data_IF_709637359384
#
_entry.id   IF_709637359384
#
_cell.length_a   1.000
_cell.length_b   1.000
_cell.length_c   1.000
_cell.angle_alpha   90.00
_cell.angle_beta   90.00
_cell.angle_gamma   90.00
#
_symmetry.space_group_name_H-M   'P 1'
#
loop_
_entity.id
_entity.type
_entity.pdbx_description
1 polymer ?
#
# COMPACT_ATOMS: atom_id res chain seq x y z
N UNK A 1 4.13 -14.03 -0.91
CA UNK A 1 3.39 -12.97 -0.05
C UNK A 1 4.42 -11.09 -0.09
N UNK A 2 4.02 -10.36 -0.62
CA UNK A 2 4.54 -8.69 -0.02
C UNK A 2 4.31 -8.82 0.96
N UNK A 3 5.89 -7.78 1.94
CA UNK A 3 5.32 -7.76 3.43
C UNK A 3 5.85 -5.76 3.05
N UNK A 4 5.33 -5.17 3.91
CA UNK A 4 5.65 -3.96 3.53
C UNK A 4 5.98 -3.56 5.14
N UNK A 5 7.65 -3.20 4.82
CA UNK A 5 8.54 -3.00 6.37
C UNK A 5 8.72 -2.02 6.72
N UNK A 6 7.66 -1.33 7.65
CA UNK A 6 8.36 -0.25 8.30
C UNK A 6 9.85 -0.36 9.54
N UNK A 7 10.77 0.78 8.30
CA UNK A 7 12.44 0.65 8.90
C UNK A 7 12.48 1.83 10.23
N UNK A 8 11.14 2.86 9.98
CA UNK A 8 11.21 3.76 11.21
C UNK A 8 10.83 3.71 12.61
N UNK A 9 11.28 4.47 13.51
CA UNK A 9 10.72 4.61 14.71
C UNK A 9 9.31 4.90 14.98
N UNK A 10 8.35 5.55 14.00
CA UNK A 10 7.24 6.44 14.12
C UNK A 10 5.92 4.93 13.27
N UNK A 11 4.76 5.75 13.51
CA UNK A 11 3.68 4.45 13.38
C UNK A 11 3.59 5.34 12.09
N UNK A 12 3.57 4.41 10.97
CA UNK A 12 2.86 4.70 9.89
C UNK A 12 1.75 4.11 8.88
N UNK A 13 1.41 5.42 8.66
CA UNK A 13 0.11 4.66 7.67
C UNK A 13 0.31 4.63 6.27
N UNK A 14 -0.47 3.96 5.55
CA UNK A 14 -0.21 3.31 3.92
C UNK A 14 -1.48 3.17 3.14
N UNK A 15 -1.48 3.54 1.74
CA UNK A 15 -2.40 3.08 1.39
C UNK A 15 -2.14 2.51 -0.07
N UNK A 16 -2.18 1.43 -0.54
CA UNK A 16 -2.38 0.77 -1.67
C UNK A 16 -2.99 0.88 -2.66
N UNK A 17 -2.33 1.23 -3.92
CA UNK A 17 -3.66 1.80 -5.15
C UNK A 17 -2.61 1.17 -6.23
N UNK A 18 -3.89 0.32 -7.00
CA UNK A 18 -3.26 -0.50 -8.07
C UNK A 18 -4.18 0.41 -9.88
N UNK A 19 -3.14 0.41 -10.79
CA UNK A 19 -3.59 0.96 -12.08
C UNK A 19 -4.85 0.35 -12.25
N UNK A 20 -5.14 -1.38 -12.21
CA UNK A 20 -6.61 -2.09 -12.41
C UNK A 20 -7.00 -2.64 -11.08
N UNK A 21 -8.02 -2.19 -10.59
CA UNK A 21 -8.67 -2.55 -9.26
C UNK A 21 -9.68 -3.67 -9.90
N UNK A 22 -9.94 -4.72 -11.19
CA UNK A 22 -10.44 -5.34 -11.86
C UNK A 22 -10.05 -6.83 -11.71
N UNK A 23 -8.61 -6.99 -12.19
CA UNK A 23 -7.90 -7.77 -12.48
C UNK A 23 -7.05 -8.07 -11.16
N UNK A 24 -6.94 -7.03 -9.99
CA UNK A 24 -5.89 -7.26 -9.08
C UNK A 24 -7.19 -7.09 -7.70
N UNK A 25 -6.95 -7.69 -6.44
CA UNK A 25 -7.84 -7.21 -5.43
C UNK A 25 -6.26 -7.48 -4.32
N UNK A 26 -6.50 -6.58 -3.96
CA UNK A 26 -5.67 -5.71 -2.78
C UNK A 26 -6.12 -5.70 -1.16
N UNK A 27 -5.23 -6.04 -0.59
CA UNK A 27 -5.96 -6.82 0.92
C UNK A 27 -4.77 -6.38 1.90
N UNK A 28 -4.58 -5.63 2.72
CA UNK A 28 -5.53 -3.90 3.01
C UNK A 28 -4.91 -3.02 2.46
N UNK A 29 -6.16 -2.14 2.00
CA UNK A 29 -6.14 -1.31 0.89
C UNK A 29 -5.42 0.04 1.82
N UNK A 30 -6.09 0.54 2.79
CA UNK A 30 -5.50 1.13 3.89
C UNK A 30 -5.19 0.41 5.14
N UNK A 31 -4.21 0.99 6.04
CA UNK A 31 -4.04 0.37 7.16
C UNK A 31 -2.80 1.73 7.91
N UNK A 32 -2.15 0.48 8.90
CA UNK A 32 -1.24 0.80 10.26
C UNK A 32 0.29 0.30 9.75
N UNK A 33 0.99 0.76 10.01
CA UNK A 33 2.53 -0.02 10.55
C UNK A 33 2.83 0.21 11.76
N UNK A 34 3.15 -0.47 12.49
CA UNK A 34 3.67 0.23 13.55
C UNK A 34 5.15 0.55 13.68
N UNK A 35 5.99 1.11 14.57
CA UNK A 35 7.33 1.01 14.49
C UNK A 35 8.46 -0.09 14.46
N UNK A 36 9.31 -0.32 13.45
CA UNK A 36 9.96 -1.64 13.21
C UNK A 36 9.25 -2.39 12.93
N UNK A 37 7.55 -2.27 12.35
CA UNK A 37 6.53 -3.37 12.34
C UNK A 37 6.81 -3.69 10.54
N UNK A 38 6.06 -4.98 9.85
CA UNK A 38 5.70 -4.98 9.28
C UNK A 38 3.90 -5.27 8.94
N UNK A 39 3.70 -5.33 7.61
CA UNK A 39 2.38 -5.37 7.16
C UNK A 39 2.16 -6.21 5.72
N UNK A 40 1.60 -7.78 6.26
CA UNK A 40 1.06 -8.18 5.27
C UNK A 40 0.31 -7.84 4.37
N UNK A 41 0.55 -7.19 2.64
CA UNK A 41 -0.16 -7.49 1.99
C UNK A 41 -0.65 -8.34 0.73
N UNK A 42 -1.79 -8.67 0.43
CA UNK A 42 -2.21 -10.00 -0.12
C UNK A 42 -2.80 -8.98 -1.80
N UNK A 43 -1.83 -9.64 -2.94
CA UNK A 43 -2.21 -9.23 -4.16
C UNK A 43 -2.77 -10.43 -4.39
N UNK A 44 -3.85 -10.21 -4.98
CA UNK A 44 -4.67 -11.72 -5.37
C UNK A 44 -5.05 -10.96 -6.85
N UNK A 45 -4.29 -11.66 -7.76
CA UNK A 45 -4.72 -12.04 -9.50
C UNK A 45 -5.56 -13.20 -9.95
N UNK A 46 -6.50 -12.31 -10.47
CA UNK A 46 -7.89 -12.54 -11.45
C UNK A 46 -7.79 -13.27 -12.84
N UNK A 47 -7.08 -13.97 -12.74
CA UNK A 47 -6.17 -14.86 -14.09
C UNK A 47 -6.88 -14.35 -15.60
N UNK A 48 -6.18 -12.78 -15.88
CA UNK A 48 -6.30 -12.21 -16.65
C UNK A 48 -5.15 -12.78 -17.90
N UNK A 49 -5.16 -12.20 -18.81
CA UNK A 49 -3.27 -12.53 -20.12
C UNK A 49 -2.81 -11.71 -19.39
N UNK A 50 -1.17 -11.90 -19.36
CA UNK A 50 -0.38 -11.50 -18.55
C UNK A 50 -0.22 -9.96 -19.41
N UNK A 51 -0.09 -9.05 -18.67
CA UNK A 51 -0.32 -7.58 -18.46
C UNK A 51 0.98 -6.86 -17.49
N UNK A 52 1.53 -6.17 -17.63
CA UNK A 52 1.85 -5.14 -17.11
C UNK A 52 0.96 -4.22 -16.08
N UNK A 53 1.55 -4.20 -15.19
CA UNK A 53 0.50 -3.22 -13.73
C UNK A 53 1.56 -2.00 -12.86
N UNK A 54 1.08 -1.69 -12.70
CA UNK A 54 1.29 -0.68 -12.02
C UNK A 54 0.50 -0.36 -10.53
N UNK A 55 1.74 -0.79 -9.51
CA UNK A 55 0.79 -0.48 -7.71
C UNK A 55 2.04 0.49 -7.01
N UNK A 56 0.86 1.63 -6.55
CA UNK A 56 1.93 2.53 -6.32
C UNK A 56 1.29 2.50 -4.73
N UNK A 57 1.85 1.73 -3.63
CA UNK A 57 2.08 2.26 -2.10
C UNK A 57 2.40 3.79 -1.65
N UNK A 58 1.71 4.23 -1.06
CA UNK A 58 1.66 5.26 -0.71
C UNK A 58 1.58 5.38 0.55
N UNK A 59 2.43 6.52 1.86
CA UNK A 59 2.93 6.43 2.84
C UNK A 59 2.96 7.53 3.55
N UNK A 60 2.24 7.56 4.64
CA UNK A 60 3.25 9.06 5.54
C UNK A 60 3.00 8.46 7.34
N UNK A 61 3.69 9.22 7.74
CA UNK A 61 3.78 9.57 9.19
C UNK A 61 2.46 9.39 10.15
N UNK A 62 1.90 8.81 10.35
CA UNK A 62 0.39 8.79 11.38
C UNK A 62 0.21 10.42 12.50
N UNK A 63 -1.09 11.01 12.13
CA UNK A 63 -1.50 11.99 12.63
C UNK A 63 -1.82 11.12 13.94
N UNK A 64 -1.34 12.47 14.76
CA UNK A 64 -1.35 12.18 16.94
C UNK A 64 -2.73 11.47 16.66
N UNK A 65 -4.30 12.19 15.99
CA UNK A 65 -5.51 11.19 16.75
C UNK A 65 -5.94 10.47 15.27
N UNK A 66 -5.10 9.73 14.95
CA UNK A 66 -5.56 8.95 13.09
C UNK A 66 -6.14 8.08 14.13
N UNK A 67 -7.76 7.54 14.59
CA UNK A 67 -8.19 6.37 14.67
C UNK A 67 -8.47 5.49 13.48
N UNK A 68 -8.71 6.00 12.33
CA UNK A 68 -8.88 5.05 11.12
C UNK A 68 -8.29 6.04 9.81
N UNK A 69 -7.78 4.38 8.94
CA UNK A 69 -6.54 5.05 8.33
C UNK A 69 -7.26 5.28 7.23
N UNK A 70 -8.38 4.99 6.25
CA UNK A 70 -9.31 5.61 5.31
C UNK A 70 -9.50 6.74 5.78
N UNK A 71 -9.72 6.98 6.95
CA UNK A 71 -10.07 8.68 6.50
C UNK A 71 -9.35 9.61 7.24
N UNK A 72 -8.23 9.25 8.00
CA UNK A 72 -6.72 10.22 8.39
C UNK A 72 -6.35 10.27 7.24
N UNK A 73 -5.79 9.71 5.82
CA UNK A 73 -5.07 9.23 5.27
C UNK A 73 -5.35 10.83 4.07
N UNK A 74 -6.69 11.01 3.47
CA UNK A 74 -6.58 12.44 3.10
C UNK A 74 -6.34 13.74 3.35
N UNK A 75 -6.71 13.63 4.90
CA UNK A 75 -6.02 14.66 5.77
C UNK A 75 -4.56 14.81 5.89
N UNK A 76 -3.83 14.26 5.35
CA UNK A 76 -2.21 14.31 5.24
C UNK A 76 -1.66 15.40 4.17
N UNK A 77 -0.90 16.23 4.26
CA UNK A 77 -0.73 16.93 3.13
C UNK A 77 0.19 16.14 2.03
N UNK A 78 0.44 16.41 0.72
CA UNK A 78 1.09 16.15 -0.03
C UNK A 78 2.93 16.16 0.01
N UNK A 79 3.22 17.15 0.72
CA UNK A 79 4.89 17.37 1.33
C UNK A 79 5.01 16.14 2.38
N UNK A 80 4.15 15.78 3.10
CA UNK A 80 4.61 14.53 3.76
C UNK A 80 3.73 12.70 3.28
N UNK A 81 4.05 13.01 2.28
CA UNK A 81 3.39 11.71 1.49
C UNK A 81 4.66 11.60 0.19
N UNK A 82 5.10 10.01 0.82
CA UNK A 82 6.09 9.35 0.20
C UNK A 82 5.24 8.18 -0.80
N UNK A 83 5.68 8.22 -1.67
CA UNK A 83 5.11 6.92 -2.42
C UNK A 83 6.15 6.07 -3.20
N UNK A 84 6.16 4.98 -3.55
CA UNK A 84 6.42 3.35 -4.26
C UNK A 84 5.95 3.30 -5.27
N UNK A 85 6.58 3.50 -6.40
CA UNK A 85 5.76 2.73 -7.68
C UNK A 85 6.75 0.84 -7.94
N UNK A 86 6.04 0.44 -7.93
CA UNK A 86 6.36 -0.91 -7.88
C UNK A 86 5.30 -1.69 -9.52
N UNK A 87 6.15 -2.22 -10.54
CA UNK A 87 5.74 -2.65 -11.21
C UNK A 87 5.36 -4.04 -11.29
N UNK A 88 4.33 -4.56 -11.35
CA UNK A 88 4.09 -5.89 -11.31
C UNK A 88 3.40 -6.59 -12.74
N UNK A 89 4.65 -7.64 -13.06
CA UNK A 89 4.10 -8.41 -14.13
C UNK A 89 4.26 -10.01 -13.63
N UNK A 90 3.31 -10.47 -13.74
CA UNK A 90 2.89 -12.02 -13.57
C UNK A 90 3.11 -13.07 -14.90
N UNK A 91 4.39 -12.59 -15.02
CA UNK A 91 4.78 -13.94 -16.14
C UNK A 91 4.34 -15.35 -15.50
N UNK A 92 3.63 -16.50 -16.61
CA UNK A 92 3.31 -17.77 -16.06
C UNK A 92 4.65 -18.34 -16.57
N UNK A 93 5.01 -18.84 -15.24
CA UNK A 93 6.39 -19.86 -15.23
C UNK A 93 5.75 -20.67 -15.05
#
# INVERSE_FOLDING_TARGET
MPMLANAGETKMIFEVKCSNNSDYRLKPVFGFVDPAGSAPVEITHMSRAPKEHKLVIQWAVVPADATDAQTAFPSISADQLQSLTVNIVFSCI
#
